data_IF_334929419838
#
_entry.id   IF_334929419838
#
_cell.length_a   1.000
_cell.length_b   1.000
_cell.length_c   1.000
_cell.angle_alpha   90.00
_cell.angle_beta   90.00
_cell.angle_gamma   90.00
#
_symmetry.space_group_name_H-M   'P 1'
#
loop_
_entity.id
_entity.type
_entity.pdbx_description
1 polymer ?
#
# COMPACT_ATOMS: atom_id res chain seq x y z
N UNK A 1 32.63 94.44 8.50
CA UNK A 1 32.87 94.38 9.59
C UNK A 1 31.80 93.25 9.51
N UNK A 2 31.92 91.66 10.05
CA UNK A 2 32.43 90.90 10.55
C UNK A 2 32.18 89.69 9.65
N UNK A 3 33.18 88.69 8.44
CA UNK A 3 33.31 87.33 7.80
C UNK A 3 34.39 86.94 8.93
N UNK A 4 34.21 86.24 10.32
CA UNK A 4 35.35 85.32 10.68
C UNK A 4 34.88 84.65 11.63
N UNK A 5 33.72 84.03 11.44
CA UNK A 5 33.29 83.21 12.70
C UNK A 5 32.65 81.86 12.02
N UNK A 6 32.41 81.54 10.88
CA UNK A 6 31.98 80.20 10.55
C UNK A 6 33.08 79.41 9.78
N UNK A 7 34.29 80.01 9.95
CA UNK A 7 35.06 78.66 9.33
C UNK A 7 35.88 78.20 10.74
N UNK A 8 35.53 78.25 11.89
CA UNK A 8 36.61 77.37 12.86
C UNK A 8 35.32 76.28 13.06
N UNK A 9 33.85 76.14 13.41
CA UNK A 9 33.09 75.18 13.43
C UNK A 9 33.32 74.12 12.40
N UNK A 10 33.54 74.18 11.29
CA UNK A 10 34.01 73.24 10.21
C UNK A 10 35.28 72.70 10.00
N UNK A 11 36.23 72.88 11.18
CA UNK A 11 37.26 71.75 11.48
C UNK A 11 37.42 71.56 12.73
N UNK A 12 36.52 72.04 13.51
CA UNK A 12 36.61 70.92 14.69
C UNK A 12 35.14 69.75 14.40
N UNK A 13 34.41 69.89 13.47
CA UNK A 13 33.74 69.14 12.96
C UNK A 13 34.31 67.37 12.05
N UNK A 14 35.23 67.97 11.24
CA UNK A 14 35.95 67.32 10.70
C UNK A 14 37.48 66.11 11.34
N UNK A 15 37.21 67.26 12.86
CA UNK A 15 38.34 66.27 13.46
C UNK A 15 37.97 65.03 14.47
N UNK A 16 36.42 65.15 14.74
CA UNK A 16 36.02 64.48 15.64
C UNK A 16 35.50 63.23 14.69
N UNK A 17 35.17 62.97 13.25
CA UNK A 17 34.95 62.03 12.66
C UNK A 17 35.81 61.00 12.05
N UNK A 18 37.32 60.97 12.53
CA UNK A 18 38.27 60.41 12.77
C UNK A 18 38.58 59.44 13.39
N UNK A 19 37.90 58.54 14.17
CA UNK A 19 37.93 57.76 15.20
C UNK A 19 37.10 56.74 15.91
N UNK A 20 36.04 56.05 14.87
CA UNK A 20 35.63 55.05 15.06
C UNK A 20 34.98 54.11 13.88
N UNK A 21 36.41 53.37 13.52
CA UNK A 21 35.99 52.31 12.52
C UNK A 21 35.59 51.18 14.34
N UNK A 22 34.51 51.36 14.28
CA UNK A 22 33.56 49.64 14.46
C UNK A 22 34.15 48.87 13.79
N UNK A 23 34.84 47.84 13.68
CA UNK A 23 34.98 46.83 13.06
C UNK A 23 33.44 45.63 13.33
N UNK A 24 32.14 46.25 12.63
CA UNK A 24 31.20 45.17 12.95
C UNK A 24 31.69 43.70 12.00
N UNK A 25 32.85 43.13 12.78
CA UNK A 25 32.99 41.94 12.16
C UNK A 25 31.28 41.14 11.88
N UNK A 26 30.71 41.13 10.81
CA UNK A 26 29.93 40.32 10.68
C UNK A 26 30.30 38.97 10.28
N UNK A 27 30.64 38.05 11.65
CA UNK A 27 30.43 36.81 11.58
C UNK A 27 28.98 36.74 10.86
N UNK A 28 29.56 35.79 9.85
CA UNK A 28 28.76 35.12 8.50
C UNK A 28 28.55 34.10 9.76
N UNK A 29 27.16 33.44 10.45
CA UNK A 29 26.19 32.67 11.02
C UNK A 29 26.63 31.33 10.09
N UNK A 30 27.71 30.78 10.02
CA UNK A 30 27.73 29.82 9.49
C UNK A 30 26.52 28.65 9.76
N UNK A 31 25.48 28.53 7.87
CA UNK A 31 24.46 27.82 7.87
C UNK A 31 24.93 26.66 8.76
N UNK A 32 24.76 25.62 9.80
CA UNK A 32 24.50 24.71 9.79
C UNK A 32 24.73 23.59 8.63
N UNK A 33 25.52 22.73 8.70
CA UNK A 33 26.01 21.41 7.57
C UNK A 33 24.56 20.70 7.95
N UNK A 34 23.72 20.62 6.42
CA UNK A 34 22.90 19.60 6.15
C UNK A 34 23.13 18.43 7.07
N UNK A 35 21.87 18.29 7.46
CA UNK A 35 22.05 17.26 8.29
C UNK A 35 22.25 15.91 8.01
N UNK A 36 23.29 15.13 7.21
CA UNK A 36 23.04 14.31 6.98
C UNK A 36 21.69 13.15 6.46
N UNK A 37 21.09 12.96 5.26
CA UNK A 37 19.70 12.66 5.19
C UNK A 37 20.19 10.95 5.35
N UNK A 38 19.35 10.08 6.02
CA UNK A 38 19.59 8.63 6.62
C UNK A 38 19.36 7.60 5.29
N UNK A 39 20.38 6.68 5.01
CA UNK A 39 20.42 5.80 3.91
C UNK A 39 18.97 5.47 3.87
N UNK A 40 18.83 5.21 2.49
CA UNK A 40 17.19 4.68 2.58
C UNK A 40 17.11 3.41 3.21
N UNK A 41 16.02 3.11 3.26
CA UNK A 41 15.51 1.68 4.95
C UNK A 41 15.58 0.29 3.60
N UNK A 42 16.30 -0.81 3.74
CA UNK A 42 15.95 -1.51 2.52
C UNK A 42 14.41 -2.24 2.87
N UNK A 43 14.16 -2.73 1.73
CA UNK A 43 12.60 -3.00 1.55
C UNK A 43 12.68 -4.23 2.12
N UNK A 44 12.05 -4.67 2.76
CA UNK A 44 11.71 -5.97 3.86
C UNK A 44 10.38 -6.36 3.15
N UNK A 45 10.20 -7.55 2.31
CA UNK A 45 8.96 -8.39 1.74
C UNK A 45 8.50 -9.65 2.09
N UNK A 46 7.71 -9.93 2.42
CA UNK A 46 7.41 -10.89 2.51
C UNK A 46 6.76 -11.31 1.75
N UNK A 47 6.55 -12.51 0.64
CA UNK A 47 6.06 -13.37 -0.05
C UNK A 47 4.96 -13.61 -0.08
N UNK A 48 3.55 -13.44 -0.76
CA UNK A 48 2.21 -14.28 -0.10
C UNK A 48 1.95 -14.79 -1.45
N UNK A 49 0.82 -15.29 -0.99
CA UNK A 49 -0.12 -15.74 -2.46
C UNK A 49 -2.11 -15.89 -1.95
N UNK A 50 -2.44 -15.14 -3.14
CA UNK A 50 -4.38 -15.62 -3.00
C UNK A 50 -4.46 -16.79 -3.26
N UNK A 51 -4.93 -17.74 -2.32
CA UNK A 51 -5.37 -19.35 -2.44
C UNK A 51 -6.51 -19.61 -3.31
N UNK A 52 -6.96 -18.50 -4.13
CA UNK A 52 -8.32 -18.85 -4.60
C UNK A 52 -7.54 -19.28 -5.82
N UNK A 53 -6.38 -18.14 -6.35
CA UNK A 53 -5.77 -18.62 -7.73
C UNK A 53 -5.16 -19.94 -8.23
N UNK A 54 -5.23 -20.76 -7.01
CA UNK A 54 -4.97 -22.22 -7.09
C UNK A 54 -5.61 -23.20 -7.42
N UNK A 55 -5.59 -24.42 -8.18
CA UNK A 55 -6.63 -25.34 -7.76
C UNK A 55 -5.62 -26.72 -7.19
N UNK A 56 -6.68 -27.34 -6.61
CA UNK A 56 -6.98 -28.19 -6.01
C UNK A 56 -7.74 -28.23 -4.70
N UNK A 57 -7.69 -29.40 -3.60
CA UNK A 57 -8.18 -28.75 -2.20
C UNK A 57 -7.27 -27.79 -1.41
N UNK A 58 -7.82 -27.18 -0.25
CA UNK A 58 -7.25 -26.48 0.32
C UNK A 58 -5.89 -26.96 1.24
N UNK A 59 -6.04 -28.21 1.52
CA UNK A 59 -4.50 -28.39 1.55
C UNK A 59 -3.67 -28.72 0.67
N UNK A 60 -3.98 -29.12 -0.51
CA UNK A 60 -2.94 -29.19 -1.66
C UNK A 60 -2.57 -27.59 -1.93
N UNK A 61 -3.52 -26.76 -1.93
CA UNK A 61 -3.22 -25.41 -1.97
C UNK A 61 -2.10 -24.77 -1.04
N UNK A 62 -2.30 -25.51 0.31
CA UNK A 62 -1.15 -24.86 1.51
C UNK A 62 -0.15 -25.36 0.98
N UNK A 63 0.22 -26.25 0.44
CA UNK A 63 1.47 -27.73 0.05
C UNK A 63 2.34 -26.82 -0.62
N UNK A 64 1.58 -26.40 -1.94
CA UNK A 64 1.71 -26.11 -3.05
C UNK A 64 2.41 -24.79 -2.61
N UNK A 65 2.03 -23.69 -2.17
CA UNK A 65 2.66 -22.74 -1.84
C UNK A 65 3.95 -22.47 -0.36
N UNK A 66 3.67 -23.87 0.19
CA UNK A 66 5.07 -23.85 0.93
C UNK A 66 6.25 -24.28 0.30
N UNK A 67 5.92 -25.67 -0.77
CA UNK A 67 7.21 -26.38 -1.73
C UNK A 67 7.75 -24.97 -2.60
N UNK A 68 6.63 -24.29 -3.12
CA UNK A 68 7.21 -22.69 -3.22
C UNK A 68 7.85 -21.87 -2.98
N UNK A 69 8.00 -21.67 -1.49
CA UNK A 69 8.59 -21.17 -0.60
C UNK A 69 7.78 -19.54 -0.13
N UNK A 70 6.85 -19.71 -0.69
CA UNK A 70 5.89 -18.60 -0.04
C UNK A 70 5.81 -18.53 1.65
N UNK A 71 5.77 -17.02 2.20
CA UNK A 71 5.65 -17.41 3.43
C UNK A 71 4.39 -16.69 4.31
N UNK A 72 3.37 -16.32 3.34
CA UNK A 72 2.11 -16.12 3.99
C UNK A 72 0.90 -16.65 3.01
N UNK A 73 -0.16 -16.52 2.98
CA UNK A 73 -1.21 -16.59 2.59
C UNK A 73 -2.34 -15.74 2.84
N UNK A 74 -2.96 -15.12 1.89
CA UNK A 74 -4.23 -14.96 1.58
C UNK A 74 -5.78 -15.45 1.70
N UNK A 75 -6.63 -15.56 2.19
CA UNK A 75 -8.06 -15.90 2.18
C UNK A 75 -8.99 -14.82 1.26
N UNK A 76 -9.82 -15.76 0.78
CA UNK A 76 -11.17 -14.82 0.23
C UNK A 76 -12.03 -15.19 1.10
N UNK A 77 -12.31 -16.34 1.60
CA UNK A 77 -13.58 -16.57 2.36
C UNK A 77 -14.10 -17.83 3.11
N UNK A 78 -12.51 -18.85 2.60
CA UNK A 78 -12.59 -20.10 2.75
C UNK A 78 -13.06 -20.56 4.78
N UNK A 79 -12.59 -19.50 5.40
CA UNK A 79 -12.87 -19.11 6.44
C UNK A 79 -13.89 -19.12 7.12
N UNK A 80 -15.43 -18.64 6.38
CA UNK A 80 -16.59 -18.38 6.77
C UNK A 80 -17.20 -20.21 6.84
N UNK A 81 -16.71 -21.10 6.48
CA UNK A 81 -17.21 -22.45 6.40
C UNK A 81 -16.38 -23.29 7.32
N UNK A 82 -15.43 -22.78 8.27
CA UNK A 82 -14.89 -22.97 9.48
C UNK A 82 -15.68 -23.44 10.68
N UNK A 83 -15.85 -24.38 11.19
CA UNK A 83 -16.01 -24.61 12.79
C UNK A 83 -14.87 -24.00 13.66
N UNK A 84 -14.49 -23.18 14.81
CA UNK A 84 -13.89 -23.65 15.14
C UNK A 84 -12.21 -24.96 15.50
N UNK A 85 -12.66 -26.08 15.67
CA UNK A 85 -11.63 -26.84 15.14
C UNK A 85 -11.34 -27.04 14.22
N UNK A 86 -11.89 -26.63 12.67
CA UNK A 86 -11.17 -26.65 11.29
C UNK A 86 -10.18 -24.99 11.44
N UNK A 87 -10.60 -24.12 12.37
CA UNK A 87 -9.83 -22.63 12.18
C UNK A 87 -8.85 -22.97 13.04
N UNK A 88 -8.33 -24.07 14.31
CA UNK A 88 -7.70 -24.33 14.95
C UNK A 88 -7.02 -25.38 14.38
N UNK A 89 -7.48 -26.15 13.22
CA UNK A 89 -6.57 -27.18 12.37
C UNK A 89 -5.43 -26.62 11.39
N UNK A 90 -6.37 -25.73 10.55
CA UNK A 90 -5.74 -24.54 9.47
C UNK A 90 -4.52 -24.04 9.93
N UNK A 91 -5.12 -23.37 11.15
CA UNK A 91 -3.65 -22.32 11.60
C UNK A 91 -2.40 -22.91 11.75
N UNK A 92 -2.59 -24.19 12.43
CA UNK A 92 -1.24 -24.96 12.66
C UNK A 92 -0.88 -25.62 11.52
N UNK A 93 -1.62 -26.01 10.64
CA UNK A 93 -1.19 -27.01 9.59
C UNK A 93 -0.30 -25.63 8.57
N UNK A 94 -0.33 -24.57 8.48
CA UNK A 94 0.15 -23.35 8.04
C UNK A 94 0.95 -22.65 8.99
N UNK A 95 0.80 -22.61 10.26
CA UNK A 95 2.15 -22.36 10.92
C UNK A 95 3.14 -23.45 10.74
N UNK A 96 2.86 -24.87 10.98
CA UNK A 96 3.99 -26.01 10.53
C UNK A 96 4.53 -25.95 8.90
N UNK A 97 4.16 -25.19 8.48
CA UNK A 97 4.79 -24.95 7.11
C UNK A 97 5.93 -23.90 7.54
N UNK A 98 5.95 -23.31 8.30
CA UNK A 98 6.61 -21.61 8.40
C UNK A 98 6.00 -20.67 7.69
N UNK A 99 4.46 -21.02 7.29
CA UNK A 99 4.06 -19.97 6.77
C UNK A 99 3.21 -19.07 7.88
N UNK A 100 2.45 -17.94 7.56
CA UNK A 100 1.46 -17.34 8.30
C UNK A 100 -0.10 -16.63 7.30
N UNK A 101 -1.33 -16.69 7.81
CA UNK A 101 -2.18 -15.67 7.20
C UNK A 101 -2.14 -14.40 7.31
N UNK A 102 -1.95 -13.69 6.18
CA UNK A 102 -2.12 -12.30 5.94
C UNK A 102 -2.85 -11.31 6.24
N UNK A 103 -3.73 -11.81 5.07
CA UNK A 103 -5.44 -11.45 4.76
C UNK A 103 -6.27 -12.66 4.70
N UNK A 104 -7.54 -11.86 5.00
CA UNK A 104 -8.89 -12.31 4.68
C UNK A 104 -9.88 -11.07 4.32
N UNK A 105 -10.83 -11.62 3.76
CA UNK A 105 -11.95 -10.54 2.71
C UNK A 105 -12.59 -10.41 3.55
N UNK A 106 -13.31 -9.08 4.01
CA UNK A 106 -14.30 -8.87 4.68
C UNK A 106 -15.72 -9.07 4.33
N UNK A 107 -15.76 -9.10 2.96
CA UNK A 107 -17.34 -9.22 1.85
C UNK A 107 -17.10 -9.46 0.62
N UNK A 108 -17.60 -10.55 -0.01
CA UNK A 108 -16.84 -11.16 -1.25
C UNK A 108 -18.07 -11.30 -2.60
N UNK A 109 -19.05 -11.32 -1.40
CA UNK A 109 -20.19 -11.34 -2.97
C UNK A 109 -21.28 -10.70 -2.68
N UNK A 110 -20.55 -8.88 -3.08
CA UNK A 110 -21.81 -7.52 -3.11
C UNK A 110 -22.28 -7.62 -4.42
N UNK A 111 -22.67 -8.63 -5.47
CA UNK A 111 -23.32 -8.90 -6.49
C UNK A 111 -24.49 -9.59 -6.29
N UNK A 112 -24.76 -10.17 -5.70
CA UNK A 112 -26.05 -11.61 -4.85
C UNK A 112 -26.29 -10.97 -3.58
N UNK A 113 -25.04 -10.49 -2.82
CA UNK A 113 -25.55 -9.37 -1.58
C UNK A 113 -25.01 -7.56 -1.78
N UNK A 114 -25.90 -6.73 -2.32
CA UNK A 114 -25.13 -5.91 -2.43
C UNK A 114 -25.12 -4.74 -1.49
N UNK A 115 -24.24 -5.24 -0.56
CA UNK A 115 -23.74 -4.35 0.85
C UNK A 115 -22.44 -3.76 0.06
N UNK A 116 -21.77 -2.40 0.32
CA UNK A 116 -21.06 -1.58 -0.32
C UNK A 116 -20.66 -0.81 0.36
N UNK A 117 -19.71 -0.04 0.31
CA UNK A 117 -19.26 1.17 1.37
C UNK A 117 -19.87 2.83 0.39
N UNK A 118 -20.01 2.49 -1.18
CA UNK A 118 -20.05 3.81 -1.72
C UNK A 118 -21.93 3.89 -1.66
N UNK A 119 -22.77 3.17 -0.92
CA UNK A 119 -23.88 3.57 -0.43
C UNK A 119 -24.40 3.35 1.00
N UNK A 120 -24.41 5.09 1.53
CA UNK A 120 -24.97 5.29 3.01
C UNK A 120 -26.17 4.30 3.61
N UNK A 121 -27.06 3.82 2.99
CA UNK A 121 -27.81 2.79 3.34
C UNK A 121 -27.39 1.50 3.68
N UNK A 122 -26.05 1.39 2.91
CA UNK A 122 -25.55 0.00 3.45
C UNK A 122 -24.44 -0.12 4.41
N UNK A 123 -24.77 1.26 5.09
CA UNK A 123 -23.53 1.18 5.53
C UNK A 123 -23.61 0.54 7.17
N UNK A 124 -24.68 0.17 7.95
CA UNK A 124 -24.78 -0.86 8.73
C UNK A 124 -24.84 -2.14 8.47
N UNK A 125 -24.94 -2.83 7.53
CA UNK A 125 -24.97 -4.02 6.56
C UNK A 125 -23.37 -4.69 6.58
N UNK A 126 -22.78 -3.39 6.00
CA UNK A 126 -21.15 -3.63 5.47
C UNK A 126 -20.47 -3.08 7.53
N UNK A 127 -20.67 -2.30 7.95
CA UNK A 127 -20.29 -2.49 9.40
C UNK A 127 -19.99 -3.95 10.03
N UNK A 128 -21.43 -4.50 9.97
CA UNK A 128 -21.83 -5.94 10.30
C UNK A 128 -20.58 -6.73 9.43
N UNK A 129 -20.31 -6.56 8.05
CA UNK A 129 -19.43 -7.38 7.82
C UNK A 129 -18.00 -7.14 8.31
N UNK A 130 -17.53 -5.88 8.92
CA UNK A 130 -16.20 -6.11 8.90
C UNK A 130 -16.36 -6.23 10.63
N UNK A 131 -17.18 -5.91 11.31
CA UNK A 131 -17.39 -6.96 12.69
C UNK A 131 -17.12 -7.92 12.91
N UNK A 132 -17.94 -9.33 12.04
CA UNK A 132 -17.59 -10.59 11.22
C UNK A 132 -16.14 -11.21 11.34
N UNK A 133 -16.42 -10.13 10.09
CA UNK A 133 -14.36 -10.29 9.68
C UNK A 133 -13.53 -9.86 10.22
N UNK A 134 -13.61 -8.80 11.58
CA UNK A 134 -12.39 -8.53 13.07
C UNK A 134 -12.69 -9.73 13.79
N UNK A 135 -13.66 -10.48 13.73
CA UNK A 135 -14.07 -11.35 14.75
C UNK A 135 -12.75 -13.12 14.37
N UNK A 136 -13.16 -13.10 13.19
CA UNK A 136 -12.43 -14.29 12.18
C UNK A 136 -10.66 -13.74 11.88
N UNK A 137 -10.30 -12.34 11.97
CA UNK A 137 -9.33 -12.03 12.03
C UNK A 137 -8.20 -12.55 13.12
N UNK A 138 -8.82 -12.17 14.38
CA UNK A 138 -8.90 -12.38 15.84
C UNK A 138 -8.53 -13.79 16.28
N UNK A 139 -9.57 -14.91 15.54
CA UNK A 139 -8.97 -16.29 15.78
C UNK A 139 -8.16 -16.34 14.63
N UNK A 140 -7.76 -16.00 13.80
CA UNK A 140 -7.24 -16.93 13.01
C UNK A 140 -5.40 -15.93 13.04
N UNK A 141 -5.21 -14.81 13.76
CA UNK A 141 -4.01 -14.42 13.77
C UNK A 141 -3.50 -13.12 12.63
N UNK A 142 -4.91 -13.06 12.16
CA UNK A 142 -4.37 -12.41 10.47
C UNK A 142 -4.52 -10.93 10.69
N UNK A 143 -3.58 -10.33 10.06
CA UNK A 143 -3.07 -8.73 10.87
C UNK A 143 -4.04 -7.40 10.15
N UNK A 144 -4.73 -8.24 8.51
CA UNK A 144 -5.34 -7.43 7.94
C UNK A 144 -6.43 -7.74 7.47
N UNK A 145 -7.36 -7.08 7.15
CA UNK A 145 -8.44 -7.72 5.94
C UNK A 145 -8.63 -6.32 5.05
N UNK A 146 -9.31 -7.21 3.56
CA UNK A 146 -9.70 -6.16 2.56
C UNK A 146 -10.52 -5.76 2.71
N UNK A 147 -10.81 -4.46 2.15
CA UNK A 147 -12.67 -4.14 1.74
C UNK A 147 -12.60 -4.17 0.40
N UNK A 148 -13.72 -4.28 -0.18
CA UNK A 148 -14.01 -4.01 -1.40
C UNK A 148 -15.27 -2.71 -1.60
N UNK A 149 -14.91 -1.88 -2.08
CA UNK A 149 -15.97 -0.37 -2.27
C UNK A 149 -17.12 -0.75 -2.95
N UNK A 150 -17.41 -2.04 -3.06
CA UNK A 150 -18.49 -2.46 -4.00
C UNK A 150 -18.59 -1.84 -5.60
N UNK A 151 -20.00 -2.01 -5.97
CA UNK A 151 -20.29 -1.40 -7.42
C UNK A 151 -21.01 -0.08 -6.97
N UNK A 152 -21.12 0.51 -7.98
CA UNK A 152 -21.37 1.65 -8.72
C UNK A 152 -23.38 1.63 -8.27
N UNK A 153 -23.16 2.71 -7.53
CA UNK A 153 -24.95 2.92 -7.63
C UNK A 153 -25.37 3.86 -8.63
N UNK A 154 -26.37 3.83 -9.03
CA UNK A 154 -26.70 4.34 -10.18
C UNK A 154 -27.54 5.44 -10.25
N UNK A 155 -28.29 5.18 -9.00
CA UNK A 155 -28.84 6.91 -8.54
C UNK A 155 -28.37 7.92 -7.72
N UNK A 156 -26.86 7.48 -7.68
CA UNK A 156 -26.06 8.16 -6.61
C UNK A 156 -24.75 9.13 -7.96
N UNK A 157 -24.29 10.33 -7.38
CA UNK A 157 -23.31 10.93 -8.32
C UNK A 157 -21.89 10.37 -7.79
N UNK A 158 -21.00 10.41 -8.61
CA UNK A 158 -19.64 10.04 -7.80
C UNK A 158 -19.32 10.49 -6.99
N UNK A 159 -19.28 11.71 -6.85
CA UNK A 159 -18.85 12.25 -5.53
C UNK A 159 -19.35 12.01 -4.08
N UNK A 160 -20.95 11.85 -4.07
CA UNK A 160 -21.73 11.28 -3.42
C UNK A 160 -21.39 10.08 -2.90
N UNK A 161 -21.12 8.85 -3.69
CA UNK A 161 -20.58 7.70 -3.53
C UNK A 161 -19.24 8.04 -2.96
N UNK A 162 -18.73 8.66 -3.24
CA UNK A 162 -16.93 8.61 -3.02
C UNK A 162 -16.82 8.92 -1.48
N UNK A 163 -17.66 10.24 -0.83
CA UNK A 163 -17.90 10.81 0.42
C UNK A 163 -18.29 9.40 1.49
N UNK A 164 -19.08 8.54 0.69
CA UNK A 164 -20.02 7.59 1.56
C UNK A 164 -18.80 6.66 1.86
N UNK A 165 -18.09 6.53 0.46
CA UNK A 165 -16.91 5.28 1.15
C UNK A 165 -15.84 5.79 2.00
N UNK A 166 -15.53 7.09 2.22
CA UNK A 166 -14.51 7.67 3.01
C UNK A 166 -15.50 7.81 4.42
N UNK A 167 -16.54 8.19 4.15
CA UNK A 167 -17.66 8.01 5.86
C UNK A 167 -17.57 6.46 6.61
N UNK A 168 -18.04 6.01 5.50
CA UNK A 168 -17.72 4.05 5.82
C UNK A 168 -16.40 3.44 6.16
N UNK A 169 -15.62 3.73 5.60
CA UNK A 169 -14.24 3.33 5.62
C UNK A 169 -13.65 4.27 7.42
N UNK A 170 -13.93 5.50 7.73
CA UNK A 170 -13.54 6.08 8.82
C UNK A 170 -14.41 5.24 10.01
N UNK A 171 -15.59 4.68 9.51
CA UNK A 171 -16.73 4.00 10.88
C UNK A 171 -15.81 2.80 11.26
N UNK A 172 -15.73 2.07 10.17
CA UNK A 172 -15.04 0.57 9.82
C UNK A 172 -13.14 0.71 10.67
N UNK A 173 -12.76 1.81 10.45
CA UNK A 173 -11.42 1.91 10.95
C UNK A 173 -11.71 2.13 12.12
N UNK A 174 -13.12 2.54 12.88
CA UNK A 174 -12.96 2.96 14.44
C UNK A 174 -12.98 1.59 15.14
N UNK A 175 -13.41 0.46 14.50
CA UNK A 175 -13.58 -1.09 14.73
C UNK A 175 -12.59 -1.59 14.59
N UNK A 176 -11.51 -1.65 13.55
CA UNK A 176 -10.51 -2.18 13.29
C UNK A 176 -9.41 -1.77 14.22
N UNK A 177 -9.41 -0.80 14.62
CA UNK A 177 -8.32 0.04 16.06
C UNK A 177 -8.68 -0.63 17.21
N UNK A 178 -10.01 -0.76 17.84
CA UNK A 178 -10.23 -1.83 18.70
C UNK A 178 -9.90 -3.00 18.82
N UNK A 179 -9.77 -3.60 17.67
CA UNK A 179 -9.63 -4.89 17.26
C UNK A 179 -7.92 -5.05 16.86
N UNK A 180 -7.02 -4.08 16.90
CA UNK A 180 -5.80 -4.52 16.27
C UNK A 180 -5.19 -4.77 14.94
N UNK A 181 -6.53 -4.64 14.41
CA UNK A 181 -6.38 -4.95 12.67
C UNK A 181 -6.81 -4.06 11.73
N UNK A 182 -5.65 -4.04 10.80
CA UNK A 182 -5.55 -2.88 9.94
C UNK A 182 -6.33 -3.39 8.16
N UNK A 183 -7.50 -2.44 8.23
CA UNK A 183 -8.22 -2.07 7.21
C UNK A 183 -7.70 -2.25 5.87
N UNK A 184 -7.61 -2.70 4.71
CA UNK A 184 -6.98 -2.53 3.42
C UNK A 184 -7.71 -2.35 2.40
N UNK A 185 -8.00 -0.87 1.83
CA UNK A 185 -8.75 -1.05 0.42
C UNK A 185 -8.10 -1.37 -0.90
N UNK A 186 -8.94 -1.92 -1.82
CA UNK A 186 -8.51 -2.35 -3.09
C UNK A 186 -8.71 -2.15 -4.14
N UNK A 187 -8.56 -1.47 -5.16
CA UNK A 187 -8.72 -0.97 -6.63
C UNK A 187 -9.23 -2.15 -7.33
N UNK A 188 -9.79 -2.19 -8.31
CA UNK A 188 -10.13 -2.86 -8.76
C UNK A 188 -10.66 -2.90 -10.40
N UNK A 189 -9.77 -3.09 -11.68
CA UNK A 189 -10.57 -3.04 -13.05
C UNK A 189 -11.60 -3.72 -13.19
N UNK A 190 -12.93 -2.42 -14.12
CA UNK A 190 -13.98 -2.60 -14.22
C UNK A 190 -14.06 -3.01 -15.77
N UNK A 191 -12.91 -2.76 -16.14
CA UNK A 191 -13.22 -3.28 -18.13
C UNK A 191 -13.35 -4.70 -18.14
N UNK A 192 -12.69 -5.93 -17.34
CA UNK A 192 -12.15 -6.73 -17.32
C UNK A 192 -12.36 -7.84 -16.58
N UNK A 193 -12.04 -7.79 -14.90
CA UNK A 193 -12.87 -8.61 -14.05
C UNK A 193 -13.95 -8.54 -13.62
N UNK A 194 -14.09 -6.96 -12.85
CA UNK A 194 -15.25 -6.40 -11.90
C UNK A 194 -16.21 -5.42 -12.67
N UNK A 195 -16.91 -5.91 -13.58
CA UNK A 195 -18.06 -4.82 -14.43
C UNK A 195 -18.69 -4.25 -13.21
N UNK A 196 -18.86 -2.83 -13.00
CA UNK A 196 -19.42 -1.86 -12.17
C UNK A 196 -18.65 -1.67 -10.95
N UNK A 197 -17.58 -2.13 -10.94
CA UNK A 197 -16.84 -1.72 -9.59
C UNK A 197 -16.90 -0.40 -9.41
N UNK A 198 -16.32 0.26 -8.45
CA UNK A 198 -16.56 1.49 -8.00
C UNK A 198 -15.07 2.22 -8.20
N UNK A 199 -14.64 1.43 -6.75
CA UNK A 199 -13.42 1.91 -6.52
C UNK A 199 -11.97 1.60 -8.00
N UNK A 200 -12.25 2.12 -9.05
CA UNK A 200 -11.31 1.67 -10.47
C UNK A 200 -9.68 2.25 -10.55
N UNK A 201 -9.74 3.38 -10.07
CA UNK A 201 -8.42 4.07 -9.73
C UNK A 201 -7.67 3.84 -8.67
N UNK A 202 -6.45 3.68 -8.91
CA UNK A 202 -5.58 3.73 -7.52
C UNK A 202 -4.99 4.96 -7.15
N UNK A 203 -5.63 5.96 -8.09
CA UNK A 203 -5.28 7.19 -7.13
C UNK A 203 -6.67 7.76 -6.62
N UNK A 204 -7.58 7.49 -6.71
CA UNK A 204 -8.63 7.52 -6.07
C UNK A 204 -8.80 6.76 -4.41
N UNK A 205 -8.00 5.53 -4.68
CA UNK A 205 -8.28 4.69 -3.64
C UNK A 205 -7.01 5.36 -2.64
N UNK A 206 -6.05 5.56 -3.60
CA UNK A 206 -5.00 6.68 -2.20
C UNK A 206 -5.43 8.07 -2.03
N UNK A 207 -6.34 8.81 -2.68
CA UNK A 207 -6.74 9.87 -2.05
C UNK A 207 -7.97 9.57 -0.45
N UNK A 208 -8.16 8.39 -0.92
CA UNK A 208 -9.60 8.17 0.04
C UNK A 208 -8.49 7.62 1.67
N UNK A 209 -7.49 6.81 1.09
CA UNK A 209 -6.38 6.36 2.37
C UNK A 209 -5.92 7.48 3.12
N UNK A 210 -5.75 8.76 2.27
CA UNK A 210 -5.35 9.70 2.56
C UNK A 210 -5.77 10.87 3.51
N UNK A 211 -7.46 10.68 2.97
CA UNK A 211 -8.98 11.30 3.43
C UNK A 211 -9.03 11.16 5.11
N UNK A 212 -9.24 9.35 5.08
CA UNK A 212 -9.43 8.85 6.49
C UNK A 212 -8.43 9.11 7.32
N UNK A 213 -6.78 9.24 6.80
CA UNK A 213 -5.85 9.60 7.99
C UNK A 213 -5.79 8.89 8.79
N UNK A 214 -5.58 7.39 8.42
CA UNK A 214 -5.42 6.66 10.04
C UNK A 214 -4.35 5.44 9.98
N UNK A 215 -3.48 5.12 11.08
CA UNK A 215 -2.63 4.07 10.82
C UNK A 215 -2.91 2.47 10.30
N UNK A 216 -4.25 2.33 10.91
CA UNK A 216 -4.98 1.11 10.39
C UNK A 216 -6.38 1.09 9.01
N UNK A 217 -5.51 2.01 7.88
CA UNK A 217 -6.64 1.91 7.07
C UNK A 217 -5.83 2.29 6.20
N UNK A 218 -5.26 1.51 5.26
CA UNK A 218 -4.01 1.11 4.38
C UNK A 218 -4.65 0.78 2.89
N UNK A 219 -3.95 0.80 1.90
CA UNK A 219 -3.98 0.86 0.43
C UNK A 219 -3.31 -0.79 0.09
N UNK A 220 -4.42 -1.42 -0.17
CA UNK A 220 -3.81 -2.69 -1.08
C UNK A 220 -3.93 -2.30 -2.21
N UNK A 221 -2.97 -2.38 -3.07
CA UNK A 221 -1.96 -1.69 -4.48
C UNK A 221 -2.44 -3.13 -5.15
N UNK A 222 -3.53 -3.29 -6.01
CA UNK A 222 -3.24 -4.29 -6.46
C UNK A 222 -2.72 -3.79 -8.56
N UNK A 223 -1.46 -4.26 -8.65
CA UNK A 223 -0.48 -3.73 -10.16
C UNK A 223 -1.47 -3.98 -11.59
N UNK A 224 -1.97 -5.00 -10.56
CA UNK A 224 -2.60 -5.53 -12.64
C UNK A 224 -3.75 -4.96 -12.55
N UNK A 225 -4.55 -4.98 -11.92
CA UNK A 225 -6.06 -4.09 -12.15
C UNK A 225 -5.85 -2.79 -12.33
N UNK A 226 -4.65 -1.94 -11.91
CA UNK A 226 -4.05 -0.60 -12.16
C UNK A 226 -4.05 -0.81 -13.82
N UNK A 227 -3.09 -1.81 -14.08
CA UNK A 227 -2.20 -2.16 -15.49
C UNK A 227 -4.20 -2.13 -15.98
N UNK A 228 -4.76 -3.05 -16.58
CA UNK A 228 -5.80 -2.91 -16.83
C UNK A 228 -6.61 -1.97 -17.27
N UNK A 229 -6.86 -1.32 -15.68
CA UNK A 229 -7.99 -0.21 -15.92
C UNK A 229 -7.13 1.21 -16.65
N UNK A 230 -6.17 1.52 -16.30
CA UNK A 230 -5.40 2.58 -16.20
C UNK A 230 -4.05 3.03 -16.99
N UNK A 231 -3.61 1.87 -17.08
CA UNK A 231 -2.56 1.67 -17.85
C UNK A 231 -1.23 1.74 -16.49
N UNK A 232 -0.05 2.06 -16.78
CA UNK A 232 1.38 2.21 -16.47
C UNK A 232 0.61 2.24 -15.00
N UNK A 233 1.09 1.42 -13.76
CA UNK A 233 1.11 1.27 -12.70
C UNK A 233 1.99 2.46 -11.74
N UNK A 234 3.39 2.69 -12.47
CA UNK A 234 4.63 2.85 -11.94
C UNK A 234 4.70 4.29 -11.39
N UNK A 235 3.80 5.45 -12.35
CA UNK A 235 3.63 6.73 -11.19
C UNK A 235 3.18 6.94 -10.03
N UNK A 236 1.94 6.04 -10.28
CA UNK A 236 0.78 5.80 -8.57
C UNK A 236 2.13 5.40 -7.85
N UNK A 237 2.59 4.05 -8.08
CA UNK A 237 3.16 3.41 -6.90
C UNK A 237 4.45 3.99 -6.34
N UNK A 238 5.09 5.17 -6.83
CA UNK A 238 6.19 6.69 -6.33
C UNK A 238 5.38 6.92 -5.04
N UNK A 239 3.83 7.42 -5.11
CA UNK A 239 3.36 8.07 -4.83
C UNK A 239 2.69 7.51 -3.06
N UNK A 240 2.47 6.16 -3.64
CA UNK A 240 1.48 5.46 -3.01
C UNK A 240 2.11 4.44 -1.77
N UNK A 241 3.38 3.87 -2.49
CA UNK A 241 4.31 3.13 -0.89
C UNK A 241 4.10 3.28 -0.09
N UNK A 242 4.24 4.59 0.75
CA UNK A 242 3.86 4.94 2.10
C UNK A 242 2.30 4.52 2.98
N UNK A 243 1.94 4.33 2.25
CA UNK A 243 0.68 3.95 2.10
C UNK A 243 0.21 2.90 2.25
N UNK A 244 1.00 1.54 0.94
CA UNK A 244 0.54 0.47 1.23
C UNK A 244 0.95 -0.65 2.24
N UNK A 245 -0.01 -1.29 2.06
CA UNK A 245 0.25 -2.49 2.69
C UNK A 245 0.67 -4.27 2.24
N UNK A 246 -0.19 -4.05 1.52
CA UNK A 246 0.09 -5.21 0.16
C UNK A 246 0.10 -4.71 -1.15
N UNK A 247 0.74 -5.58 -1.80
CA UNK A 247 0.78 -5.27 -3.60
C UNK A 247 0.46 -7.02 -4.07
N UNK A 248 -0.82 -6.92 -4.81
CA UNK A 248 -0.76 -7.74 -5.82
C UNK A 248 -0.35 -7.61 -6.96
N UNK A 249 -0.08 -8.90 -7.30
CA UNK A 249 1.00 -8.75 -8.71
C UNK A 249 0.13 -9.95 -9.28
N UNK A 250 -0.45 -9.82 -10.82
CA UNK A 250 -0.24 -10.30 -11.96
C UNK A 250 0.22 -9.73 -13.10
N UNK A 251 0.53 -10.62 -14.25
CA UNK A 251 0.75 -9.43 -15.66
C UNK A 251 -0.60 -9.71 -16.55
N UNK A 252 -0.34 -8.65 -17.16
CA UNK A 252 -1.75 -8.67 -18.06
C UNK A 252 -1.07 -8.80 -19.67
N UNK A 253 -1.64 -9.32 -20.95
CA UNK A 253 -3.40 -9.59 -20.59
C UNK A 253 -3.40 -11.11 -19.73
N UNK A 254 -4.67 -10.49 -19.45
CA UNK A 254 -4.96 -12.61 -18.78
C UNK A 254 -4.76 -12.80 -17.26
N UNK A 255 -4.20 -12.04 -17.10
CA UNK A 255 -4.04 -12.57 -15.23
C UNK A 255 -3.01 -13.83 -14.96
N UNK A 256 -1.88 -13.91 -15.37
CA UNK A 256 -1.27 -14.60 -15.35
C UNK A 256 0.09 -14.36 -14.69
N UNK A 257 1.66 -15.22 -14.70
CA UNK A 257 2.66 -15.31 -14.27
C UNK A 257 3.19 -13.90 -14.26
N UNK A 258 3.75 -13.00 -13.57
CA UNK A 258 4.57 -11.95 -13.43
C UNK A 258 5.99 -11.98 -14.70
N UNK A 259 6.24 -11.33 -15.67
CA UNK A 259 6.87 -11.43 -16.86
C UNK A 259 6.59 -12.10 -17.61
N UNK A 260 5.42 -12.59 -17.88
CA UNK A 260 4.44 -13.62 -19.23
C UNK A 260 3.79 -12.45 -19.92
N UNK A 261 3.65 -11.31 -19.68
CA UNK A 261 2.96 -10.46 -20.64
C UNK A 261 3.68 -9.17 -20.76
N UNK A 262 2.52 -7.75 -20.98
CA UNK A 262 3.24 -6.69 -20.85
C UNK A 262 3.50 -5.79 -20.17
N UNK A 263 3.54 -6.01 -18.90
CA UNK A 263 3.89 -5.49 -17.51
C UNK A 263 5.35 -5.27 -17.96
N UNK A 264 6.04 -4.44 -17.14
CA UNK A 264 7.61 -3.51 -17.04
C UNK A 264 7.74 -4.08 -15.46
N UNK A 265 7.64 -5.26 -15.28
CA UNK A 265 8.00 -5.74 -13.91
C UNK A 265 9.24 -5.91 -13.20
N UNK A 266 10.39 -5.83 -13.92
CA UNK A 266 11.66 -5.30 -13.74
C UNK A 266 11.27 -4.18 -13.20
N UNK A 267 10.82 -2.99 -13.73
CA UNK A 267 10.73 -1.19 -13.26
C UNK A 267 9.55 -1.56 -11.62
N UNK A 268 8.95 -1.86 -11.94
CA UNK A 268 7.90 -2.21 -10.60
C UNK A 268 8.59 -2.42 -9.31
N UNK A 269 8.93 -4.07 -9.67
CA UNK A 269 9.95 -4.95 -8.68
C UNK A 269 11.17 -3.35 -7.82
N UNK A 270 12.09 -2.89 -9.34
CA UNK A 270 12.99 -1.87 -8.75
C UNK A 270 12.09 -0.62 -7.62
N UNK A 271 11.16 -0.21 -7.96
CA UNK A 271 10.39 0.85 -7.71
C UNK A 271 9.78 0.73 -6.20
N UNK A 272 9.56 -0.89 -5.84
CA UNK A 272 9.35 -1.81 -4.65
C UNK A 272 10.28 -1.89 -3.82
N UNK A 273 11.41 -2.02 -4.44
CA UNK A 273 13.11 -2.34 -4.39
C UNK A 273 13.18 -0.99 -3.54
N UNK A 274 13.32 -0.23 -4.28
CA UNK A 274 13.82 1.11 -3.92
C UNK A 274 13.37 2.16 -3.09
N UNK A 275 11.96 1.91 -2.89
CA UNK A 275 11.05 2.32 -1.78
C UNK A 275 11.60 2.41 -0.33
N UNK A 276 12.22 0.92 0.36
CA UNK A 276 11.98 1.13 1.44
C UNK A 276 11.18 0.45 2.12
N UNK A 277 10.04 -0.26 1.25
CA UNK A 277 8.68 -1.10 1.52
C UNK A 277 8.85 -1.78 2.57
N UNK A 278 8.38 -2.27 3.74
CA UNK A 278 7.71 -3.31 4.14
C UNK A 278 6.48 -3.63 4.69
N UNK A 279 6.21 -5.22 3.36
CA UNK A 279 4.72 -5.43 3.66
C UNK A 279 5.03 -6.65 2.87
N UNK A 280 3.75 -7.01 2.23
CA UNK A 280 3.34 -7.96 1.69
C UNK A 280 3.45 -7.79 -0.13
N UNK A 281 4.35 -8.99 -0.60
CA UNK A 281 3.85 -8.61 -2.07
C UNK A 281 3.23 -10.05 -2.44
N UNK A 282 1.67 -9.99 -2.78
CA UNK A 282 1.27 -11.77 -3.16
C UNK A 282 0.57 -11.38 -4.15
N UNK A 283 1.19 -12.88 -4.37
CA UNK A 283 0.82 -13.86 -5.94
C UNK A 283 -0.81 -13.91 -5.97
N UNK A 284 -1.15 -12.72 -7.22
CA UNK A 284 -2.87 -12.77 -7.24
C UNK A 284 -3.08 -13.31 -8.86
N UNK A 285 -2.21 -14.35 -9.32
CA UNK A 285 -2.63 -14.25 -10.52
C UNK A 285 -3.29 -16.00 -11.00
N UNK A 286 -3.08 -16.71 -12.28
CA UNK A 286 -3.65 -17.68 -12.51
C UNK A 286 -2.43 -18.15 -13.32
N UNK A 287 -1.71 -19.03 -12.90
CA UNK A 287 -0.82 -20.23 -13.34
C UNK A 287 -0.66 -20.76 -14.71
N UNK A 288 -0.48 -20.40 -15.59
CA UNK A 288 -0.60 -20.99 -16.89
C UNK A 288 -0.09 -22.01 -16.60
N UNK A 289 1.54 -22.79 -16.52
CA UNK A 289 1.88 -23.86 -16.21
C UNK A 289 0.80 -24.80 -15.71
N UNK A 290 1.24 -25.92 -16.00
CA UNK A 290 0.22 -27.69 -15.34
C UNK A 290 0.79 -27.29 -13.98
N UNK A 291 2.28 -27.13 -13.48
CA UNK A 291 2.87 -27.60 -12.70
C UNK A 291 2.76 -25.94 -12.10
N UNK A 292 1.97 -25.83 -10.67
CA UNK A 292 1.96 -24.39 -10.06
C UNK A 292 2.52 -24.03 -9.48
N UNK A 293 3.23 -25.30 -8.60
CA UNK A 293 4.48 -25.12 -7.76
C UNK A 293 5.49 -24.10 -8.79
N UNK A 294 6.45 -25.03 -9.35
CA UNK A 294 6.91 -23.89 -10.83
C UNK A 294 7.17 -22.99 -10.98
N UNK A 295 5.44 -22.46 -11.38
CA UNK A 295 4.88 -21.15 -11.40
C UNK A 295 5.38 -20.21 -10.62
N UNK A 296 4.82 -20.80 -9.14
CA UNK A 296 4.99 -19.66 -7.68
C UNK A 296 6.70 -19.51 -7.55
N UNK A 297 7.54 -20.58 -7.50
CA UNK A 297 9.01 -20.60 -7.27
C UNK A 297 9.34 -19.60 -8.49
N UNK A 298 9.05 -19.75 -9.88
CA UNK A 298 9.83 -18.85 -11.15
C UNK A 298 9.41 -17.19 -10.54
N UNK A 299 8.27 -17.06 -9.94
CA UNK A 299 7.45 -15.56 -9.32
C UNK A 299 8.17 -14.96 -8.54
N UNK A 300 8.01 -15.67 -7.69
CA UNK A 300 8.93 -15.45 -6.09
C UNK A 300 10.21 -15.59 -6.43
N UNK A 301 11.43 -16.30 -6.94
CA UNK A 301 12.54 -15.93 -7.36
C UNK A 301 12.68 -14.60 -8.08
N UNK A 302 12.27 -14.11 -9.42
CA UNK A 302 12.19 -13.08 -10.16
C UNK A 302 11.81 -12.00 -9.07
N UNK A 303 10.78 -11.78 -8.34
CA UNK A 303 10.70 -10.88 -7.41
C UNK A 303 11.42 -10.35 -6.71
N UNK A 304 12.19 -11.71 -5.60
CA UNK A 304 13.61 -11.54 -5.08
C UNK A 304 14.81 -11.19 -5.55
N UNK A 305 14.53 -11.31 -6.39
CA UNK A 305 16.33 -11.09 -7.50
C UNK A 305 16.28 -9.69 -7.64
N UNK A 306 15.12 -9.38 -8.29
CA UNK A 306 14.91 -7.63 -8.48
C UNK A 306 14.55 -6.67 -7.39
N UNK A 307 14.42 -7.11 -6.31
CA UNK A 307 13.99 -6.52 -5.21
C UNK A 307 15.28 -5.98 -4.63
N UNK A 308 16.40 -7.61 -4.65
CA UNK A 308 18.13 -7.54 -4.18
C UNK A 308 18.86 -6.99 -4.71
N UNK A 309 18.32 -6.62 -5.95
CA UNK A 309 19.34 -5.69 -6.97
C UNK A 309 19.15 -4.52 -6.81
N UNK A 310 17.57 -4.30 -6.86
CA UNK A 310 17.56 -2.14 -6.69
C UNK A 310 17.78 -2.04 -4.93
N UNK A 311 18.52 -2.83 -4.35
CA UNK A 311 19.02 -2.83 -2.74
C UNK A 311 20.59 -2.50 -2.74
N UNK A 312 21.14 -2.81 -4.12
CA UNK A 312 22.45 -2.99 -3.98
C UNK A 312 22.75 -1.42 -4.44
N UNK A 313 23.73 -0.85 -3.98
CA UNK A 313 24.53 0.63 -4.66
C UNK A 313 25.20 0.56 -5.95
N UNK A 314 24.82 1.35 -6.72
CA UNK A 314 24.96 1.70 -7.20
C UNK A 314 26.78 1.98 -7.81
N UNK A 315 27.85 0.98 -8.03
CA UNK A 315 28.96 1.21 -8.21
C UNK A 315 29.29 2.59 -8.53
N UNK A 316 30.15 3.11 -7.72
CA UNK A 316 30.64 4.31 -8.44
C UNK A 316 31.10 4.09 -9.73
N UNK A 317 31.13 4.78 -10.96
CA UNK A 317 31.42 4.90 -12.40
C UNK A 317 32.66 5.48 -12.16
#
# INVERSE_FOLDING_TARGET
MNMNHENKDRREFLRSAAGLVLSSGLTMAQQPAPTPVPPPKKARITSSVMLWTLKGTFDEKLATAADAGIQSVELINEYEAWSEADAAKYKHIIASYGMHMDTILASHDWVKRPVSLVNPTHREAFLADVRHALSWAKKLDVPQIILMSGNVQPDMTHEAQYASLVESAKRATDLAEAAEVTLIIENLNSKVNHPGYFLTSAAEALKAVKEVDHPRFRFLYDLYHEYVQNGDPLPILKEAHPYVNVFHVADAPGRHDPGTGEMKWADLYTAIGKSGYAGYVALEYLPVPVDQTSSLIKAVTAMRSSLNAAQTPEKPA
#
